data_IF_679407669957
#
_entry.id   IF_679407669957
#
_cell.length_a   1.000
_cell.length_b   1.000
_cell.length_c   1.000
_cell.angle_alpha   90.00
_cell.angle_beta   90.00
_cell.angle_gamma   90.00
#
_symmetry.space_group_name_H-M   'P 1'
#
loop_
_entity.id
_entity.type
_entity.pdbx_description
1 polymer ?
#
# COMPACT_ATOMS: atom_id res chain seq x y z
N UNK A 1 7.66 9.29 2.38
CA UNK A 1 9.02 7.92 3.39
C UNK A 1 8.43 8.78 5.01
N UNK A 2 7.60 7.17 5.38
CA UNK A 2 8.09 7.68 7.02
C UNK A 2 9.06 7.78 7.93
N UNK A 3 9.55 8.45 8.65
CA UNK A 3 10.69 8.32 9.50
C UNK A 3 11.11 6.64 9.85
N UNK A 4 10.45 6.17 10.22
CA UNK A 4 10.61 4.54 10.76
C UNK A 4 11.37 3.85 9.96
N UNK A 5 11.28 3.88 8.70
CA UNK A 5 12.03 2.89 7.49
C UNK A 5 11.16 1.89 7.29
N UNK A 6 11.28 1.24 6.56
CA UNK A 6 10.48 -0.34 5.92
C UNK A 6 11.63 -1.62 7.16
N UNK A 7 10.68 -2.27 8.00
CA UNK A 7 11.90 -3.43 8.70
C UNK A 7 11.09 -4.46 8.07
N UNK A 8 11.87 -5.92 8.56
CA UNK A 8 11.60 -7.00 7.65
C UNK A 8 10.48 -7.65 8.62
N UNK A 9 9.71 -8.13 7.69
CA UNK A 9 8.68 -9.01 8.17
C UNK A 9 8.27 -10.82 8.69
N UNK A 10 8.39 -11.28 9.09
CA UNK A 10 8.19 -12.59 9.27
C UNK A 10 6.90 -13.30 9.99
N UNK A 11 5.91 -13.94 8.85
CA UNK A 11 5.34 -14.88 9.19
C UNK A 11 5.51 -15.74 10.76
N UNK A 12 3.83 -15.03 11.42
CA UNK A 12 4.20 -16.39 12.59
C UNK A 12 3.34 -17.80 12.07
N UNK A 13 3.69 -18.68 12.13
CA UNK A 13 2.76 -20.00 11.90
C UNK A 13 1.53 -20.34 13.03
N UNK A 14 0.26 -20.59 11.93
CA UNK A 14 -1.04 -20.76 12.61
C UNK A 14 -2.13 -20.34 11.45
N UNK A 15 -3.13 -20.76 12.31
CA UNK A 15 -4.71 -20.81 11.26
C UNK A 15 -4.64 -19.00 11.56
N UNK A 16 -4.93 -18.26 10.16
CA UNK A 16 -5.62 -17.16 9.88
C UNK A 16 -4.51 -16.62 8.63
N UNK A 17 -4.73 -14.92 8.12
CA UNK A 17 -4.28 -14.40 7.48
C UNK A 17 -3.27 -13.33 8.00
N UNK A 18 -2.22 -13.96 7.37
CA UNK A 18 -1.36 -12.26 7.26
C UNK A 18 -1.47 -11.87 6.27
N UNK A 19 -1.01 -10.21 6.22
CA UNK A 19 -0.67 -9.41 5.09
C UNK A 19 0.16 -8.42 5.16
N UNK A 20 1.02 -7.87 4.41
CA UNK A 20 2.10 -7.04 4.32
C UNK A 20 2.21 -6.29 3.34
N UNK A 21 1.55 -5.28 3.31
CA UNK A 21 1.82 -4.07 1.81
C UNK A 21 2.54 -2.50 2.59
N UNK A 22 3.44 -2.18 1.87
CA UNK A 22 4.20 -0.91 2.18
C UNK A 22 3.75 -0.32 3.28
N UNK A 23 4.73 -1.45 4.67
CA UNK A 23 4.31 -1.28 5.90
C UNK A 23 3.10 -0.83 6.56
N UNK A 24 2.09 -1.47 6.20
CA UNK A 24 0.90 -1.53 6.45
C UNK A 24 0.89 -3.40 6.61
N UNK A 25 0.91 -3.51 7.96
CA UNK A 25 0.44 -4.91 8.45
C UNK A 25 -0.46 -5.04 8.95
N UNK A 26 -1.08 -6.48 8.71
CA UNK A 26 -2.57 -7.04 8.94
C UNK A 26 -2.43 -8.48 9.54
N UNK A 27 -3.03 -8.73 10.46
CA UNK A 27 -3.11 -10.29 11.23
C UNK A 27 -4.58 -10.66 11.19
N UNK A 28 -5.24 -11.19 11.01
CA UNK A 28 -6.81 -11.64 11.11
C UNK A 28 -7.37 -13.14 10.98
N UNK A 29 -7.93 -13.63 11.87
CA UNK A 29 -8.63 -15.09 11.91
C UNK A 29 -8.98 -15.52 10.49
N UNK A 30 -9.14 -16.77 10.10
CA UNK A 30 -9.23 -17.28 8.96
C UNK A 30 -10.81 -17.31 9.29
N UNK A 31 -11.99 -17.75 8.10
CA UNK A 31 -13.03 -18.11 8.21
C UNK A 31 -14.03 -16.73 8.65
N UNK A 32 -13.95 -15.62 9.28
CA UNK A 32 -14.44 -14.78 9.25
C UNK A 32 -15.39 -13.93 7.70
N UNK A 33 -16.25 -13.32 7.76
CA UNK A 33 -16.74 -12.98 6.78
C UNK A 33 -16.59 -11.63 6.05
N UNK A 34 -15.32 -11.36 7.02
CA UNK A 34 -14.84 -9.53 7.15
C UNK A 34 -13.40 -9.91 6.32
N UNK A 35 -12.78 -11.18 6.27
CA UNK A 35 -11.20 -11.36 6.12
C UNK A 35 -11.07 -10.26 4.13
N UNK A 36 -11.55 -10.36 3.44
CA UNK A 36 -12.04 -10.22 1.94
C UNK A 36 -12.12 -8.49 2.30
N UNK A 37 -12.89 -8.31 3.45
CA UNK A 37 -13.19 -6.11 3.72
C UNK A 37 -12.08 -5.83 4.28
N UNK A 38 -11.20 -6.23 4.96
CA UNK A 38 -9.99 -6.30 5.58
C UNK A 38 -9.08 -6.27 4.90
N UNK A 39 -8.85 -7.39 3.94
CA UNK A 39 -7.54 -6.98 2.88
C UNK A 39 -8.10 -5.84 1.71
N UNK A 40 -8.94 -5.55 1.26
CA UNK A 40 -9.62 -4.81 0.30
C UNK A 40 -9.38 -3.42 1.38
N UNK A 41 -9.60 -3.44 2.60
CA UNK A 41 -9.16 -2.22 3.71
C UNK A 41 -8.05 -2.01 3.21
N UNK A 42 -7.14 -2.41 3.50
CA UNK A 42 -5.36 -2.75 3.72
C UNK A 42 -4.90 -2.59 2.54
N UNK A 43 -5.20 -2.93 1.06
CA UNK A 43 -4.83 -2.68 -0.29
C UNK A 43 -5.54 -1.35 -0.60
N UNK A 44 -6.33 -0.73 -0.32
CA UNK A 44 -7.21 0.88 -0.87
C UNK A 44 -5.88 1.72 0.10
N UNK A 45 -5.42 1.52 0.83
CA UNK A 45 -5.25 2.10 2.33
C UNK A 45 -3.66 2.16 1.67
N UNK A 46 -2.88 0.89 1.20
CA UNK A 46 -1.58 1.11 0.39
C UNK A 46 -1.10 1.63 -0.70
N UNK A 47 -2.33 1.43 -1.99
CA UNK A 47 -2.39 2.30 -2.83
C UNK A 47 -2.41 3.56 -2.93
N UNK A 48 -3.83 4.18 -2.09
CA UNK A 48 -3.48 5.35 -2.18
C UNK A 48 -2.67 6.24 -1.11
N UNK A 49 -1.33 5.45 -0.27
CA UNK A 49 -0.41 5.80 0.02
C UNK A 49 -0.65 6.53 1.38
N UNK A 50 -1.84 5.81 2.26
CA UNK A 50 -2.57 6.28 3.17
C UNK A 50 -1.31 5.93 4.47
N UNK A 51 -1.43 6.00 5.53
CA UNK A 51 -0.62 5.57 6.84
C UNK A 51 -1.15 4.73 7.75
N UNK A 52 -0.74 4.55 8.85
CA UNK A 52 -1.20 3.60 9.47
C UNK A 52 -2.90 4.11 10.16
N UNK A 53 -2.44 5.56 10.46
CA UNK A 53 -3.94 6.00 10.85
C UNK A 53 -5.23 5.87 10.03
N UNK A 54 -4.68 6.24 8.81
CA UNK A 54 -5.98 5.63 7.61
C UNK A 54 -6.16 4.25 7.55
N UNK A 55 -5.25 3.30 7.79
CA UNK A 55 -5.41 1.99 7.76
C UNK A 55 -6.49 1.52 8.87
N UNK A 56 -6.17 2.15 10.35
CA UNK A 56 -6.99 1.90 11.58
C UNK A 56 -8.11 2.62 11.36
N UNK A 57 -7.97 3.87 10.99
CA UNK A 57 -9.70 4.26 10.34
C UNK A 57 -10.34 3.49 9.73
N UNK A 58 -10.41 2.83 8.16
CA UNK A 58 -10.80 2.12 7.56
C UNK A 58 -11.01 0.19 8.17
N UNK A 59 -10.40 -0.19 8.83
CA UNK A 59 -10.45 -1.45 9.29
C UNK A 59 -11.65 -1.36 10.89
N UNK A 60 -11.50 -0.16 11.50
CA UNK A 60 -12.91 0.13 12.39
C UNK A 60 -14.14 -0.14 11.86
N UNK A 61 -14.14 0.38 10.46
CA UNK A 61 -15.20 0.47 9.66
C UNK A 61 -15.95 -0.60 8.66
N UNK A 62 -14.57 -1.64 8.46
CA UNK A 62 -14.89 -2.87 8.16
C UNK A 62 -15.72 -3.40 9.69
N UNK A 63 -14.93 -3.49 11.02
CA UNK A 63 -15.01 -4.25 12.03
C UNK A 63 -16.29 -3.87 12.73
N UNK A 64 -16.99 -2.39 12.53
CA UNK A 64 -18.09 -1.99 12.94
C UNK A 64 -19.11 -3.02 12.36
N UNK A 65 -18.97 -2.91 11.35
CA UNK A 65 -20.18 -3.40 10.25
C UNK A 65 -20.27 -4.82 10.33
N UNK A 66 -18.90 -5.72 10.66
CA UNK A 66 -18.96 -7.11 10.45
C UNK A 66 -20.18 -7.36 12.09
N UNK A 67 -19.48 -6.67 13.32
CA UNK A 67 -20.17 -6.55 14.50
C UNK A 67 -21.53 -6.76 14.24
N UNK A 68 -21.74 -5.45 13.58
CA UNK A 68 -23.19 -5.66 13.52
C UNK A 68 -24.35 -6.99 12.63
N UNK A 69 -23.53 -7.65 12.20
CA UNK A 69 -24.07 -8.92 11.14
C UNK A 69 -23.78 -10.20 11.88
N UNK A 70 -23.09 -10.10 13.24
CA UNK A 70 -23.16 -11.13 14.11
C UNK A 70 -23.55 -11.39 14.87
N UNK A 71 -24.16 -12.67 14.64
CA UNK A 71 -25.24 -13.38 15.29
C UNK A 71 -24.81 -13.61 17.02
N UNK A 72 -23.52 -13.38 17.15
CA UNK A 72 -22.92 -14.34 18.39
C UNK A 72 -22.17 -12.80 19.28
N UNK A 73 -21.79 -11.93 18.64
CA UNK A 73 -21.32 -10.88 19.10
C UNK A 73 -19.75 -10.89 19.38
N UNK A 74 -19.67 -11.78 19.21
CA UNK A 74 -17.57 -11.94 19.42
C UNK A 74 -17.13 -10.83 18.54
N UNK A 75 -16.41 -10.20 18.23
CA UNK A 75 -15.58 -9.32 17.97
C UNK A 75 -14.57 -10.06 16.63
N UNK A 76 -14.69 -9.85 15.93
CA UNK A 76 -13.77 -10.29 14.84
C UNK A 76 -11.96 -9.96 15.10
N UNK A 77 -11.64 -11.24 15.44
CA UNK A 77 -10.13 -11.34 16.26
C UNK A 77 -8.79 -10.90 15.36
N UNK A 78 -8.62 -9.58 15.06
CA UNK A 78 -8.02 -9.02 13.92
C UNK A 78 -7.14 -7.99 14.46
N UNK A 79 -5.65 -8.14 14.28
CA UNK A 79 -4.74 -6.72 14.77
C UNK A 79 -4.04 -6.19 13.39
N UNK A 80 -3.92 -4.61 13.46
CA UNK A 80 -3.46 -3.73 12.54
C UNK A 80 -2.35 -3.04 12.82
N UNK A 81 -1.08 -2.96 11.95
CA UNK A 81 -0.60 -1.75 12.95
C UNK A 81 0.37 -1.10 11.12
N UNK A 82 0.65 0.15 11.81
CA UNK A 82 1.42 0.81 10.77
C UNK A 82 2.05 2.14 10.71
N UNK A 83 2.80 2.38 10.06
CA UNK A 83 3.49 4.26 10.12
C UNK A 83 2.63 5.44 10.45
N UNK A 84 3.00 5.89 11.08
CA UNK A 84 1.99 7.36 11.81
C UNK A 84 3.20 8.40 12.67
N UNK A 85 2.90 9.57 11.48
CA UNK A 85 3.52 10.52 12.89
C UNK A 85 4.69 10.34 13.23
N UNK A 86 5.69 9.44 12.97
CA UNK A 86 7.05 9.05 13.40
C UNK A 86 7.30 8.07 14.82
N UNK A 87 5.78 7.54 14.89
CA UNK A 87 5.71 6.13 15.62
C UNK A 87 4.78 5.33 14.74
N UNK A 88 4.01 4.19 15.49
CA UNK A 88 3.12 3.55 14.76
C UNK A 88 1.64 3.73 15.49
N UNK A 89 0.44 3.67 14.04
CA UNK A 89 -0.64 3.14 14.63
C UNK A 89 -0.93 2.19 14.73
N UNK A 90 -1.66 1.66 15.64
CA UNK A 90 -1.97 -0.29 15.98
C UNK A 90 -3.51 -0.40 16.55
N UNK A 91 -4.62 -0.94 15.67
CA UNK A 91 -5.61 -1.28 16.46
C UNK A 91 -5.79 -3.36 16.66
N UNK A 92 -6.11 -3.20 17.51
CA UNK A 92 -6.31 -5.00 17.96
C UNK A 92 -7.91 -5.18 18.54
N UNK A 93 -8.53 -6.06 17.59
CA UNK A 93 -9.92 -6.59 18.26
C UNK A 93 -10.13 -8.03 18.55
N UNK A 94 -11.01 -8.40 19.03
CA UNK A 94 -11.19 -9.66 19.21
C UNK A 94 -10.14 -10.58 20.09
N UNK A 95 -9.95 -11.72 19.84
CA UNK A 95 -8.71 -12.25 20.44
C UNK A 95 -7.61 -11.54 19.98
N UNK A 96 -7.23 -11.09 19.34
CA UNK A 96 -5.84 -10.34 18.77
C UNK A 96 -5.17 -9.93 19.94
N UNK A 97 -3.84 -9.81 19.45
CA UNK A 97 -2.60 -8.91 20.36
C UNK A 97 -2.12 -8.25 19.85
N UNK A 98 -1.49 -7.32 20.25
CA UNK A 98 -0.01 -6.70 19.48
C UNK A 98 0.85 -6.25 20.81
N UNK A 99 2.21 -6.31 20.61
CA UNK A 99 3.26 -5.76 21.18
C UNK A 99 3.91 -4.88 19.88
N UNK A 100 4.22 -3.75 21.07
CA UNK A 100 5.09 -3.04 20.09
C UNK A 100 6.65 -2.39 21.31
N UNK A 101 7.26 -2.48 20.65
CA UNK A 101 8.54 -2.15 21.03
C UNK A 101 9.46 -1.03 20.60
N UNK A 102 10.46 -0.22 21.42
CA UNK A 102 11.00 1.20 21.19
C UNK A 102 10.44 2.10 21.89
N UNK A 103 10.85 3.04 21.33
CA UNK A 103 10.22 4.63 21.65
C UNK A 103 10.68 5.00 23.37
N UNK A 104 9.98 6.03 23.54
CA UNK A 104 9.99 6.23 25.04
C UNK A 104 9.46 5.94 25.41
N UNK A 105 7.99 4.95 25.35
CA UNK A 105 7.02 4.18 25.72
C UNK A 105 7.34 3.35 26.65
N UNK A 106 8.62 2.82 25.93
CA UNK A 106 9.13 0.96 26.14
C UNK A 106 8.49 0.19 24.70
N UNK A 107 8.29 -0.92 25.86
CA UNK A 107 7.20 -2.10 25.43
C UNK A 107 5.71 -1.55 25.65
N UNK A 108 4.81 -1.48 24.62
CA UNK A 108 3.34 -1.22 24.57
C UNK A 108 2.41 -2.38 24.23
N UNK A 109 1.56 -3.30 25.16
CA UNK A 109 1.27 -3.93 24.62
C UNK A 109 -0.56 -3.94 24.43
N UNK A 110 -1.10 -4.04 23.84
CA UNK A 110 -2.91 -4.79 23.48
C UNK A 110 -3.07 -5.71 22.99
N UNK A 111 -4.57 -5.98 23.40
CA UNK A 111 -5.45 -6.98 23.74
C UNK A 111 -6.68 -6.47 22.76
N UNK A 112 -6.81 -7.21 22.32
CA UNK A 112 -8.78 -6.71 21.42
C UNK A 112 -9.65 -7.42 22.82
N UNK A 113 -9.56 -8.59 23.65
CA UNK A 113 -10.20 -8.86 24.19
C UNK A 113 -10.41 -8.58 25.75
N UNK A 114 -9.96 -6.72 25.88
CA UNK A 114 -10.22 -6.20 27.01
C UNK A 114 -11.10 -5.06 26.50
N UNK A 115 -11.44 -4.83 25.41
CA UNK A 115 -12.37 -4.06 24.98
C UNK A 115 -13.75 -4.63 24.04
N UNK A 116 -14.74 -3.91 24.68
CA UNK A 116 -15.93 -4.13 24.18
C UNK A 116 -16.28 -4.32 22.28
N UNK A 117 -15.13 -3.25 21.78
CA UNK A 117 -15.42 -3.31 20.01
C UNK A 117 -13.49 -3.31 19.30
N UNK A 118 -12.60 -2.78 19.96
CA UNK A 118 -11.09 -2.62 19.68
C UNK A 118 -10.57 -2.16 20.64
N UNK A 119 -9.39 -1.40 20.91
CA UNK A 119 -8.43 -0.64 21.06
C UNK A 119 -7.32 -0.04 20.14
N UNK A 120 -7.31 0.83 20.22
CA UNK A 120 -6.19 1.66 19.21
C UNK A 120 -5.09 2.43 19.73
N UNK A 121 -3.89 2.35 19.27
CA UNK A 121 -3.52 3.32 19.77
C UNK A 121 -2.44 4.22 18.89
N UNK A 122 -1.93 5.02 19.26
CA UNK A 122 -0.66 6.02 18.69
C UNK A 122 0.66 5.79 19.86
N UNK A 123 1.48 4.78 19.25
CA UNK A 123 3.04 4.53 20.22
C UNK A 123 3.75 5.87 19.14
N UNK A 124 4.51 5.94 20.07
CA UNK A 124 6.10 7.16 19.78
C UNK A 124 7.28 6.18 19.14
N UNK A 125 7.81 6.88 18.34
CA UNK A 125 9.07 6.10 17.82
C UNK A 125 10.25 6.80 18.69
N UNK A 126 11.29 5.91 18.21
CA UNK A 126 11.87 5.22 16.98
C UNK A 126 11.06 3.58 17.58
N UNK A 127 10.37 2.81 16.78
CA UNK A 127 9.78 1.70 17.30
C UNK A 127 10.85 0.77 16.64
N UNK A 128 11.25 -0.55 17.55
CA UNK A 128 12.34 -1.19 17.07
C UNK A 128 11.50 -2.67 16.51
N UNK A 129 10.67 -2.97 16.75
CA UNK A 129 9.55 -4.38 16.39
C UNK A 129 8.26 -3.95 16.78
N UNK A 130 7.69 -4.51 16.04
CA UNK A 130 6.52 -4.95 16.29
C UNK A 130 5.56 -6.44 16.09
N UNK A 131 5.04 -6.94 16.63
CA UNK A 131 4.38 -8.69 16.67
C UNK A 131 2.59 -8.09 16.84
N UNK A 132 2.23 -8.68 15.95
CA UNK A 132 0.42 -9.05 15.81
C UNK A 132 0.34 -10.51 15.81
N UNK A 133 -0.30 -11.04 16.95
CA UNK A 133 -0.39 -12.10 17.05
C UNK A 133 -2.33 -12.62 17.18
N UNK A 134 -2.60 -13.49 16.61
CA UNK A 134 -3.71 -14.50 17.04
C UNK A 134 -3.41 -15.34 18.27
N UNK A 135 -4.30 -15.60 18.89
CA UNK A 135 -4.27 -17.72 19.67
C UNK A 135 -3.54 -18.32 19.19
N UNK A 136 -3.10 -19.27 19.72
CA UNK A 136 -2.33 -20.05 19.01
C UNK A 136 -0.96 -19.85 17.79
N UNK A 137 -0.34 -18.66 17.90
CA UNK A 137 0.55 -18.27 16.98
C UNK A 137 1.74 -19.42 17.77
N UNK A 138 2.73 -20.21 16.53
CA UNK A 138 3.90 -20.39 16.66
C UNK A 138 4.53 -19.34 16.58
N UNK A 139 6.26 -19.92 17.08
CA UNK A 139 7.42 -18.88 17.05
C UNK A 139 7.91 -18.20 15.37
N UNK A 140 8.26 -17.45 15.01
CA UNK A 140 8.58 -16.83 13.95
C UNK A 140 10.14 -17.27 13.57
N UNK A 141 10.28 -18.24 12.01
CA UNK A 141 11.26 -18.43 11.51
C UNK A 141 12.48 -17.68 11.01
N UNK A 142 13.87 -17.58 11.57
CA UNK A 142 14.59 -16.84 10.76
C UNK A 142 14.89 -16.65 8.91
N UNK A 143 14.17 -17.73 8.52
CA UNK A 143 14.25 -17.79 7.38
C UNK A 143 13.07 -17.27 6.65
N UNK A 144 11.93 -17.24 7.40
CA UNK A 144 10.42 -17.04 6.85
C UNK A 144 10.84 -15.12 6.59
N UNK A 145 10.48 -14.88 5.76
CA UNK A 145 10.14 -13.53 5.66
C UNK A 145 9.23 -13.13 3.98
N UNK A 146 8.66 -11.78 4.27
CA UNK A 146 7.32 -11.57 3.98
C UNK A 146 7.62 -10.25 3.48
N UNK A 147 8.04 -9.81 2.22
CA UNK A 147 8.63 -8.60 1.30
C UNK A 147 6.92 -8.39 0.70
N UNK A 148 5.83 -8.39 0.88
CA UNK A 148 4.75 -7.91 0.37
C UNK A 148 3.48 -9.34 -0.10
N UNK A 149 2.56 -8.74 0.34
CA UNK A 149 1.32 -10.06 -0.46
C UNK A 149 0.37 -10.85 0.81
N UNK A 150 0.12 -11.69 0.74
CA UNK A 150 -1.32 -12.34 1.80
C UNK A 150 -0.43 -13.79 1.85
N UNK A 151 -0.71 -14.30 3.20
CA UNK A 151 -0.29 -15.05 3.20
C UNK A 151 -0.91 -16.22 4.18
N UNK A 152 -0.89 -17.03 4.42
CA UNK A 152 -1.84 -17.92 5.74
C UNK A 152 -0.49 -18.11 6.77
N UNK A 153 -1.32 -17.80 8.33
CA UNK A 153 -0.63 -17.33 9.49
C UNK A 153 -1.25 -16.36 10.51
N UNK A 154 -1.16 -17.03 11.54
CA UNK A 154 -1.41 -16.66 12.91
C UNK A 154 -1.02 -15.65 13.23
N UNK A 155 0.15 -15.08 12.73
CA UNK A 155 0.72 -13.66 13.17
C UNK A 155 1.83 -13.03 12.07
N UNK A 156 2.65 -11.95 12.97
CA UNK A 156 3.72 -11.87 11.98
C UNK A 156 4.55 -10.68 13.27
N UNK A 157 5.97 -10.91 13.21
CA UNK A 157 6.81 -9.93 13.58
C UNK A 157 7.39 -9.02 12.57
N UNK A 158 7.45 -7.87 12.89
CA UNK A 158 8.25 -6.69 11.95
C UNK A 158 9.04 -6.10 12.57
N UNK A 159 10.24 -6.61 12.31
CA UNK A 159 12.33 -5.76 12.83
C UNK A 159 12.21 -4.76 11.74
N UNK A 160 12.36 -3.60 12.99
CA UNK A 160 12.83 -2.02 12.32
C UNK A 160 14.30 -2.10 12.33
N UNK A 161 14.95 -2.96 13.21
CA UNK A 161 16.30 -2.83 13.36
C UNK A 161 16.83 -3.29 11.81
N UNK A 162 16.21 -4.26 11.15
CA UNK A 162 16.60 -4.75 9.71
C UNK A 162 16.30 -4.31 8.49
N UNK A 163 16.59 -3.79 7.75
CA UNK A 163 16.07 -3.03 6.39
C UNK A 163 15.16 -3.92 5.65
N UNK A 164 13.95 -3.83 5.58
CA UNK A 164 12.96 -5.09 4.69
C UNK A 164 12.89 -3.75 3.13
N UNK A 165 12.25 -4.67 2.34
CA UNK A 165 11.82 -3.84 1.22
C UNK A 165 10.11 -3.56 0.83
N UNK A 166 9.72 -2.96 0.09
CA UNK A 166 8.37 -2.31 -0.26
C UNK A 166 7.56 -3.54 -1.33
N UNK A 167 6.42 -3.81 -1.02
CA UNK A 167 5.58 -4.59 -2.02
C UNK A 167 5.79 -3.36 -3.34
N UNK A 168 5.72 -1.72 -2.94
CA UNK A 168 5.14 -1.13 -4.39
C UNK A 168 6.33 -0.10 -4.29
N UNK A 169 7.55 -0.56 -5.15
CA UNK A 169 8.27 0.77 -4.38
C UNK A 169 7.63 1.85 -5.38
N UNK A 170 7.82 3.17 -5.05
CA UNK A 170 7.81 4.52 -5.49
C UNK A 170 7.94 4.60 -7.04
N UNK A 171 7.61 4.79 -8.02
CA UNK A 171 7.85 4.55 -9.66
C UNK A 171 9.49 5.63 -9.44
N UNK A 172 10.74 5.46 -10.15
CA UNK A 172 11.41 6.66 -10.17
C UNK A 172 11.03 7.87 -11.13
N UNK A 173 11.27 8.85 -10.24
CA UNK A 173 10.87 10.26 -11.38
C UNK A 173 10.92 10.12 -12.85
N UNK A 174 10.35 9.93 -13.73
CA UNK A 174 10.69 10.03 -15.02
C UNK A 174 11.56 11.06 -14.81
N UNK A 175 13.10 10.79 -15.76
CA UNK A 175 13.64 11.77 -16.30
C UNK A 175 13.11 13.34 -17.00
N UNK A 176 12.91 14.04 -16.70
CA UNK A 176 12.38 15.21 -17.27
C UNK A 176 12.80 14.49 -19.36
N UNK A 177 11.47 14.53 -19.80
CA UNK A 177 11.64 14.14 -21.41
C UNK A 177 12.39 15.31 -21.83
N UNK A 178 13.51 14.93 -22.17
CA UNK A 178 14.34 16.20 -22.68
C UNK A 178 13.57 16.46 -24.33
N UNK A 179 13.07 17.46 -24.11
CA UNK A 179 11.99 17.68 -25.70
C UNK A 179 13.01 17.17 -26.71
N UNK A 180 12.62 15.71 -27.21
CA UNK A 180 12.89 15.11 -28.27
C UNK A 180 12.72 16.77 -29.21
N UNK A 181 13.57 17.03 -29.45
CA UNK A 181 13.60 17.73 -31.13
C UNK A 181 12.82 16.89 -32.08
N UNK A 182 11.65 17.19 -32.26
CA UNK A 182 11.10 16.88 -33.31
C UNK A 182 12.32 16.51 -34.44
N UNK A 183 13.34 15.69 -34.48
CA UNK A 183 13.65 15.17 -36.15
C UNK A 183 12.69 14.75 -36.73
N UNK A 184 11.55 15.62 -37.46
CA UNK A 184 10.72 14.93 -38.66
C UNK A 184 11.95 14.27 -38.98
N UNK A 185 11.30 13.26 -39.21
CA UNK A 185 12.00 12.89 -41.37
C UNK A 185 12.17 13.66 -42.16
N UNK A 186 13.03 14.60 -42.45
CA UNK A 186 13.21 14.73 -43.66
C UNK A 186 12.75 14.04 -44.61
N UNK A 187 11.50 14.29 -44.71
CA UNK A 187 11.13 13.97 -46.11
C UNK A 187 11.41 15.38 -47.03
N UNK A 188 11.97 15.02 -48.33
CA UNK A 188 12.12 16.22 -49.04
C UNK A 188 11.47 16.76 -49.33
N UNK A 189 11.41 18.01 -49.55
CA UNK A 189 10.04 19.31 -49.94
C UNK A 189 9.79 18.28 -50.80
N UNK A 190 8.29 18.58 -51.10
CA UNK A 190 7.27 19.02 -51.87
C UNK A 190 7.61 20.30 -52.63
N UNK A 191 8.33 20.13 -53.84
CA UNK A 191 8.39 21.47 -54.47
C UNK A 191 6.93 22.26 -54.70
N UNK A 192 7.18 23.89 -53.55
CA UNK A 192 5.78 24.41 -54.11
C UNK A 192 5.31 24.73 -55.16
N UNK A 193 4.30 24.36 -55.28
CA UNK A 193 3.28 24.52 -56.92
C UNK A 193 3.13 25.85 -56.74
N UNK A 194 3.90 26.74 -56.87
CA UNK A 194 4.00 28.26 -57.23
C UNK A 194 2.25 28.30 -58.11
N UNK A 195 1.97 29.47 -57.79
CA UNK A 195 0.48 30.17 -57.89
C UNK A 195 0.83 30.38 -59.94
N UNK A 196 0.18 29.09 -60.88
CA UNK A 196 0.64 29.84 -61.90
C UNK A 196 -0.95 30.97 -62.38
N UNK A 197 0.60 31.99 -62.73
CA UNK A 197 -0.40 33.65 -63.55
C UNK A 197 -0.99 33.16 -64.29
N UNK A 198 -2.11 33.96 -64.59
CA UNK A 198 -3.08 33.86 -66.01
C UNK A 198 -2.08 34.10 -66.81
N UNK A 199 -2.27 32.89 -68.02
CA UNK A 199 -1.68 32.84 -69.49
C UNK A 199 -2.47 33.54 -70.46
N UNK A 200 -1.51 34.67 -70.77
CA UNK A 200 -1.94 36.01 -71.69
C UNK A 200 -2.03 34.85 -73.37
N UNK A 201 -2.73 34.79 -73.94
CA UNK A 201 -2.06 34.29 -75.30
C UNK A 201 -1.52 35.30 -76.11
N UNK A 202 -1.04 35.23 -77.21
CA UNK A 202 0.14 35.67 -77.76
C UNK A 202 -0.89 35.97 -78.74
N UNK A 203 -0.31 37.47 -79.67
CA UNK A 203 -1.79 37.65 -80.91
C UNK A 203 -1.70 36.72 -82.28
N UNK A 204 -2.25 36.41 -83.02
CA UNK A 204 -2.29 35.98 -84.20
C UNK A 204 -1.36 36.82 -85.33
N UNK A 205 -0.34 36.05 -86.08
CA UNK A 205 0.07 36.22 -86.93
C UNK A 205 -0.67 36.90 -88.68
N UNK A 206 -0.06 38.02 -88.97
CA UNK A 206 -1.13 38.84 -90.54
C UNK A 206 -1.44 37.80 -91.74
N UNK A 207 -1.78 37.80 -92.08
CA UNK A 207 -2.36 36.93 -93.33
C UNK A 207 -1.43 37.45 -94.16
N UNK A 208 -0.30 36.28 -94.81
CA UNK A 208 0.01 36.67 -96.53
C UNK A 208 -0.83 36.14 -97.35
N UNK A 209 0.32 36.62 -98.64
CA UNK A 209 -0.88 36.56 -100.13
C UNK A 209 -0.68 35.62 -100.74
#
# INVERSE_FOLDING_TARGET
MTEQGVGVVRPLPGEGVVAHLNNLLLVCAAGDQAVDELLRALSDTATTGGDGRALARRVAGVLARAMDRSIGGEPVACAVAGPAGGGVAVLVSGAAFASVQGGPDGEVRLAGRDALTWTDRLVNGPVSRIELRLPNAGPSSPYARLDGGVVTGAGLECDFTQAGDLAFPPLPPRPPQGQHQQQHPQFGAPEPIGARGPVVPPPPPPPGP
#
